data_IF_837442418377
#
_entry.id   IF_837442418377
#
_cell.length_a   1.000
_cell.length_b   1.000
_cell.length_c   1.000
_cell.angle_alpha   90.00
_cell.angle_beta   90.00
_cell.angle_gamma   90.00
#
_symmetry.space_group_name_H-M   'P 1'
#
loop_
_entity.id
_entity.type
_entity.pdbx_description
1 polymer ?
#
# COMPACT_ATOMS: atom_id res chain seq x y z
N UNK A 1 5.93 -10.83 17.69
CA UNK A 1 4.99 -10.63 16.64
C UNK A 1 4.99 -11.16 15.39
N UNK A 2 3.83 -11.27 14.62
CA UNK A 2 4.29 -11.71 12.97
C UNK A 2 4.15 -10.58 11.97
N UNK A 3 5.00 -9.96 11.43
CA UNK A 3 5.40 -8.97 10.63
C UNK A 3 4.62 -8.77 9.59
N UNK A 4 4.28 -9.88 9.00
CA UNK A 4 3.57 -10.07 7.59
C UNK A 4 1.96 -9.67 8.03
N UNK A 5 1.73 -10.55 9.94
CA UNK A 5 0.24 -10.14 9.80
C UNK A 5 0.04 -8.28 10.25
N UNK A 6 1.25 -7.76 11.05
CA UNK A 6 1.30 -6.35 11.02
C UNK A 6 1.24 -5.32 9.83
N UNK A 7 2.32 -6.04 8.98
CA UNK A 7 2.18 -4.92 7.48
C UNK A 7 0.55 -5.16 6.68
N UNK A 8 -0.52 -6.46 6.49
CA UNK A 8 -0.97 -6.83 5.87
C UNK A 8 -2.57 -6.15 6.42
N UNK A 9 -2.20 -5.64 8.24
CA UNK A 9 -3.39 -4.88 8.61
C UNK A 9 -2.87 -3.63 8.66
N UNK A 10 -1.81 -3.05 8.56
CA UNK A 10 -1.51 -1.43 8.17
C UNK A 10 -1.50 -1.03 6.61
N UNK A 11 -1.77 -1.75 5.45
CA UNK A 11 -1.93 -1.96 4.51
C UNK A 11 -3.55 -2.11 4.23
N UNK A 12 -4.32 -2.72 4.92
CA UNK A 12 -5.79 -2.63 5.00
C UNK A 12 -6.95 -1.69 5.68
N UNK A 13 -5.66 -1.37 6.30
CA UNK A 13 -6.03 0.50 7.24
C UNK A 13 -5.39 1.47 6.48
N UNK A 14 -4.81 1.53 4.99
CA UNK A 14 -4.76 2.46 4.31
C UNK A 14 -5.38 2.59 3.33
N UNK A 15 -5.58 1.34 2.62
CA UNK A 15 -6.82 0.88 1.97
C UNK A 15 -8.17 2.00 2.37
N UNK A 16 -8.17 1.00 3.25
CA UNK A 16 -9.56 1.93 3.85
C UNK A 16 -9.74 3.44 4.07
N UNK A 17 -8.70 3.53 5.01
CA UNK A 17 -9.05 5.28 4.90
C UNK A 17 -8.84 5.88 3.81
N UNK A 18 -7.82 5.28 2.56
CA UNK A 18 -7.81 5.96 1.56
C UNK A 18 -9.13 5.83 0.28
N UNK A 19 -10.17 4.81 0.59
CA UNK A 19 -11.44 4.80 -0.17
C UNK A 19 -12.50 6.05 0.73
N UNK A 20 -12.41 6.56 1.49
CA UNK A 20 -12.93 7.05 2.26
C UNK A 20 -12.53 8.89 2.24
N UNK A 21 -11.23 9.08 1.09
CA UNK A 21 -11.02 10.59 0.74
C UNK A 21 -10.14 10.75 2.59
N UNK A 22 -9.68 9.77 3.15
CA UNK A 22 -9.33 10.20 4.70
C UNK A 22 -7.58 10.46 4.74
N UNK A 23 -7.18 10.66 3.66
CA UNK A 23 -5.78 11.00 3.56
C UNK A 23 -5.50 13.15 2.84
N UNK A 24 -4.79 13.56 3.35
CA UNK A 24 -4.07 14.63 2.67
C UNK A 24 -3.13 13.66 1.87
N UNK A 25 -2.77 15.09 0.65
CA UNK A 25 -1.45 14.80 0.13
C UNK A 25 -0.10 14.30 0.76
N UNK A 26 -0.02 14.92 2.17
CA UNK A 26 1.27 14.86 3.08
C UNK A 26 0.76 13.83 3.83
N UNK A 27 -0.26 13.33 4.48
CA UNK A 27 -0.05 12.39 5.51
C UNK A 27 -0.12 10.70 4.77
N UNK A 28 -0.86 11.09 2.92
CA UNK A 28 -0.55 10.09 2.29
C UNK A 28 1.09 9.61 1.78
N UNK A 29 1.89 10.80 1.53
CA UNK A 29 3.27 10.41 1.65
C UNK A 29 4.28 9.80 2.59
N UNK A 30 3.67 10.76 3.89
CA UNK A 30 3.95 9.67 5.47
C UNK A 30 3.87 8.06 5.32
N UNK A 31 2.20 7.85 5.03
CA UNK A 31 2.26 6.46 5.39
C UNK A 31 2.79 5.87 3.57
N UNK A 32 2.70 6.09 2.88
CA UNK A 32 3.22 5.52 1.68
C UNK A 32 4.90 5.53 2.20
N UNK A 33 5.60 6.36 2.33
CA UNK A 33 7.15 6.29 2.98
C UNK A 33 7.59 5.22 4.11
N UNK A 34 6.69 4.99 5.11
CA UNK A 34 6.74 3.84 6.33
C UNK A 34 6.40 2.76 5.53
N UNK A 35 5.45 2.40 4.96
CA UNK A 35 5.18 1.09 3.89
C UNK A 35 6.44 0.70 3.23
N UNK A 36 7.06 1.59 2.57
CA UNK A 36 7.99 1.30 1.58
C UNK A 36 9.23 0.79 2.60
N UNK A 37 9.47 1.39 3.38
CA UNK A 37 10.43 1.27 4.41
C UNK A 37 10.51 0.04 5.16
N UNK A 38 9.27 -0.25 5.72
CA UNK A 38 8.98 -2.04 5.96
C UNK A 38 9.20 -2.64 4.69
N UNK A 39 8.46 -2.33 3.69
CA UNK A 39 8.75 -3.48 2.43
C UNK A 39 10.49 -3.73 2.14
N UNK A 40 11.62 -2.56 2.20
CA UNK A 40 12.16 -2.60 2.00
C UNK A 40 13.46 -3.30 3.16
N UNK A 41 12.88 -3.76 4.07
CA UNK A 41 13.95 -4.19 5.27
C UNK A 41 13.19 -5.49 5.37
N UNK A 42 12.01 -5.83 5.21
CA UNK A 42 11.02 -7.34 5.47
C UNK A 42 10.29 -7.90 4.06
N UNK A 43 11.00 -7.47 3.19
CA UNK A 43 9.83 -7.64 1.54
C UNK A 43 10.50 -8.99 1.28
N UNK A 44 11.56 -9.65 1.69
CA UNK A 44 12.09 -10.93 1.86
C UNK A 44 11.55 -12.28 2.04
N UNK A 45 10.76 -11.59 3.36
CA UNK A 45 10.05 -12.32 4.20
C UNK A 45 8.93 -12.88 3.67
N UNK A 46 8.44 -11.65 3.03
CA UNK A 46 6.50 -11.78 3.06
C UNK A 46 6.57 -12.52 1.90
N UNK A 47 8.07 -12.98 0.78
CA UNK A 47 7.80 -13.42 -0.80
C UNK A 47 7.53 -12.71 -1.68
N UNK A 48 8.82 -13.22 -3.01
CA UNK A 48 8.48 -12.14 -3.89
C UNK A 48 7.14 -11.43 -4.80
N UNK A 49 6.41 -12.42 -4.98
CA UNK A 49 4.84 -11.87 -5.41
C UNK A 49 4.33 -10.57 -4.54
N UNK A 50 4.06 -11.13 -3.51
CA UNK A 50 3.51 -10.11 -2.55
C UNK A 50 4.37 -8.62 -2.48
N UNK A 51 5.80 -8.64 -2.18
CA UNK A 51 6.34 -7.80 -2.07
C UNK A 51 6.18 -6.64 -3.33
N UNK A 52 6.14 -7.36 -4.66
CA UNK A 52 6.07 -6.82 -6.20
C UNK A 52 4.84 -6.15 -5.87
N UNK A 53 3.42 -6.71 -5.32
CA UNK A 53 2.04 -5.79 -5.47
C UNK A 53 2.13 -5.11 -4.61
N UNK A 54 2.87 -5.56 -3.84
CA UNK A 54 2.67 -3.59 -2.38
C UNK A 54 3.59 -2.46 -3.16
N UNK A 55 4.74 -2.91 -3.91
CA UNK A 55 5.41 -1.96 -4.56
C UNK A 55 5.24 -1.24 -5.53
N UNK A 56 4.13 -2.00 -6.36
CA UNK A 56 3.08 -1.60 -7.38
C UNK A 56 2.01 -0.66 -6.81
N UNK A 57 1.22 -1.12 -5.64
CA UNK A 57 0.63 -0.40 -5.06
C UNK A 57 0.99 1.32 -4.30
N UNK A 58 1.97 0.77 -3.67
CA UNK A 58 2.95 2.04 -3.63
C UNK A 58 3.28 3.28 -4.62
N UNK A 59 3.79 2.83 -5.42
CA UNK A 59 3.82 3.31 -6.47
C UNK A 59 2.90 4.26 -7.23
N UNK A 60 1.71 3.64 -7.53
CA UNK A 60 0.38 4.09 -8.21
C UNK A 60 -0.34 5.51 -7.19
N UNK A 61 -0.25 4.52 -5.76
CA UNK A 61 -0.42 5.91 -4.71
C UNK A 61 -0.06 6.81 -4.82
N UNK A 62 1.45 6.75 -4.83
CA UNK A 62 2.19 8.15 -5.11
C UNK A 62 1.87 8.74 -6.30
N UNK A 63 1.95 8.15 -7.95
CA UNK A 63 1.73 9.07 -8.90
C UNK A 63 0.67 9.71 -8.37
N UNK A 64 -0.54 8.98 -7.70
CA UNK A 64 -1.95 9.74 -7.51
C UNK A 64 -1.60 10.96 -6.90
N UNK A 65 -0.69 10.66 -5.59
CA UNK A 65 -0.56 11.94 -4.71
C UNK A 65 -0.08 13.25 -5.45
N UNK A 66 1.27 12.79 -6.56
CA UNK A 66 1.42 13.81 -7.42
C UNK A 66 0.58 14.20 -8.34
N UNK A 67 -0.67 13.48 -8.27
CA UNK A 67 -1.45 14.30 -9.79
C UNK A 67 -1.04 13.91 -10.83
N UNK A 68 -0.61 12.59 -10.85
CA UNK A 68 -0.42 12.30 -12.36
C UNK A 68 -0.92 10.48 -12.24
N UNK A 69 -1.60 10.21 -11.25
CA UNK A 69 -2.11 8.88 -11.18
C UNK A 69 -3.50 8.72 -11.71
N UNK A 70 -3.79 7.51 -11.93
CA UNK A 70 -5.14 6.92 -11.90
C UNK A 70 -5.66 6.59 -10.45
N UNK A 71 -6.72 7.36 -10.02
CA UNK A 71 -7.50 6.41 -9.12
C UNK A 71 -8.05 5.30 -9.27
N UNK A 72 -8.72 4.82 -10.36
CA UNK A 72 -9.51 3.50 -10.22
C UNK A 72 -8.24 2.14 -10.69
N UNK A 73 -7.05 2.95 -10.89
CA UNK A 73 -6.12 1.43 -10.76
C UNK A 73 -5.35 1.49 -9.66
N UNK A 74 -5.15 2.68 -9.04
CA UNK A 74 -5.68 2.41 -7.21
C UNK A 74 -5.86 1.50 -6.76
N UNK A 75 -7.22 1.93 -6.92
CA UNK A 75 -8.70 1.28 -5.79
C UNK A 75 -8.25 -0.69 -6.64
N UNK A 76 -8.08 -0.40 -7.70
CA UNK A 76 -8.45 -1.69 -8.58
C UNK A 76 -6.72 -2.39 -7.93
N UNK A 77 -5.24 -2.30 -7.55
CA UNK A 77 -4.79 -2.99 -7.33
C UNK A 77 -4.81 -3.33 -6.04
N UNK A 78 -5.31 -2.00 -5.25
CA UNK A 78 -5.78 -1.87 -4.27
C UNK A 78 -6.20 -3.42 -3.46
N UNK A 79 -7.87 -3.46 -4.12
CA UNK A 79 -8.77 -4.59 -4.02
C UNK A 79 -8.15 -5.93 -3.92
N UNK A 80 -7.14 -5.82 -5.42
CA UNK A 80 -6.56 -7.27 -5.40
C UNK A 80 -5.77 -7.47 -4.51
N UNK A 81 -5.07 -6.71 -4.14
CA UNK A 81 -4.09 -6.70 -2.57
C UNK A 81 -4.94 -7.22 -1.79
N UNK A 82 -5.90 -6.71 -1.36
CA UNK A 82 -6.68 -7.17 -0.25
C UNK A 82 -7.52 -8.80 -0.26
N UNK A 83 -7.69 -8.95 -1.63
CA UNK A 83 -8.05 -10.31 -1.71
C UNK A 83 -6.74 -11.46 -1.88
N UNK A 84 -5.89 -11.27 -1.66
CA UNK A 84 -4.50 -12.11 -1.70
C UNK A 84 -4.08 -12.08 -0.02
N UNK A 85 -4.79 -11.10 0.63
CA UNK A 85 -4.58 -10.80 1.70
C UNK A 85 -5.62 -12.03 2.75
N UNK A 86 -6.52 -11.63 2.04
CA UNK A 86 -7.86 -12.53 2.28
C UNK A 86 -7.69 -14.20 2.61
#
# INVERSE_FOLDING_TARGET
MNLKKQLIHDLQTFLWRFEQGGYTRESMHETLSALEKVLESDGEALGAPFQKDVEAMIRDCRAYAFGGGDPKKVVSDLDKLRQDLE
#
